data_IF_985847547877
#
_entry.id   IF_985847547877
#
_cell.length_a   1.000
_cell.length_b   1.000
_cell.length_c   1.000
_cell.angle_alpha   90.00
_cell.angle_beta   90.00
_cell.angle_gamma   90.00
#
_symmetry.space_group_name_H-M   'P 1'
#
loop_
_entity.id
_entity.type
_entity.pdbx_description
1 polymer ?
#
# COMPACT_ATOMS: atom_id res chain seq x y z
N UNK A 1 -2.61 5.53 8.71
CA UNK A 1 -3.71 4.47 7.38
C UNK A 1 -2.24 3.95 7.06
N UNK A 2 -2.85 2.31 7.19
CA UNK A 2 -1.87 2.21 6.21
C UNK A 2 -2.21 1.94 4.54
N UNK A 3 -0.77 1.99 3.61
CA UNK A 3 -1.13 2.10 2.29
C UNK A 3 -1.55 0.82 1.84
N UNK A 4 -1.85 -0.22 2.33
CA UNK A 4 -2.68 -1.18 2.26
C UNK A 4 -3.78 -1.51 2.31
N UNK A 5 -4.90 -0.68 3.42
CA UNK A 5 -6.36 -0.33 3.49
C UNK A 5 -6.38 0.76 2.21
N UNK A 6 -5.59 1.62 1.72
CA UNK A 6 -6.22 2.08 0.90
C UNK A 6 -6.23 1.14 -0.55
N UNK A 7 -5.13 0.39 -1.05
CA UNK A 7 -5.38 -0.88 -1.96
C UNK A 7 -6.58 -1.29 -2.39
N UNK A 8 -7.05 -1.87 -0.34
CA UNK A 8 -8.23 -2.59 -0.63
C UNK A 8 -9.59 -1.87 -0.76
N UNK A 9 -9.39 -0.69 -0.11
CA UNK A 9 -10.75 0.16 -0.76
C UNK A 9 -10.88 0.57 -2.26
N UNK A 10 -9.48 0.84 -2.72
CA UNK A 10 -9.48 0.97 -4.62
C UNK A 10 -9.86 -0.53 -5.01
N UNK A 11 -9.42 -1.37 -4.82
CA UNK A 11 -10.14 -2.71 -5.26
C UNK A 11 -11.84 -3.14 -4.98
N UNK A 12 -12.07 -2.69 -3.44
CA UNK A 12 -13.61 -2.59 -3.52
C UNK A 12 -14.26 -1.83 -4.58
N UNK A 13 -14.22 -0.57 -4.81
CA UNK A 13 -14.47 0.39 -5.12
C UNK A 13 -14.64 0.28 -6.89
N UNK A 14 -13.31 -0.33 -7.27
CA UNK A 14 -13.75 -1.05 -8.91
C UNK A 14 -14.71 -1.88 -9.22
N UNK A 15 -14.89 -2.91 -7.72
CA UNK A 15 -15.38 -3.97 -7.86
C UNK A 15 -16.84 -3.43 -8.15
N UNK A 16 -17.47 -2.60 -7.22
CA UNK A 16 -18.55 -1.81 -7.10
C UNK A 16 -19.41 -1.22 -8.38
N UNK A 17 -18.32 -0.50 -8.95
CA UNK A 17 -18.39 0.16 -10.19
C UNK A 17 -18.46 -0.80 -11.30
N UNK A 18 -18.18 -1.73 -11.79
CA UNK A 18 -18.27 -2.91 -12.09
C UNK A 18 -19.22 -3.43 -12.31
N UNK A 19 -19.56 -3.66 -11.00
CA UNK A 19 -20.81 -4.60 -11.08
C UNK A 19 -22.40 -3.41 -11.01
N UNK A 20 -21.76 -2.11 -11.33
CA UNK A 20 -23.26 -0.63 -11.99
C UNK A 20 -22.35 -0.63 -13.93
N UNK A 21 -21.93 -1.41 -13.94
CA UNK A 21 -21.31 -1.40 -15.49
C UNK A 21 -20.78 0.01 -15.65
N UNK A 22 -19.91 0.30 -14.70
CA UNK A 22 -18.71 1.49 -14.92
C UNK A 22 -17.41 0.81 -15.63
N UNK A 23 -17.67 -0.11 -16.40
CA UNK A 23 -16.35 -0.62 -16.94
C UNK A 23 -14.89 0.55 -16.52
N UNK A 24 -14.92 1.07 -17.64
CA UNK A 24 -14.06 2.24 -17.62
C UNK A 24 -13.79 2.58 -16.11
N UNK A 25 -14.66 3.19 -15.21
CA UNK A 25 -13.84 3.73 -13.74
C UNK A 25 -13.16 2.12 -13.07
N UNK A 26 -13.56 1.62 -13.06
CA UNK A 26 -13.61 0.31 -12.55
C UNK A 26 -11.85 -0.07 -12.99
N UNK A 27 -11.80 -0.33 -14.28
CA UNK A 27 -10.22 -0.36 -15.19
C UNK A 27 -9.53 0.34 -14.34
N UNK A 28 -9.34 1.96 -14.26
CA UNK A 28 -9.00 2.72 -13.97
C UNK A 28 -8.71 2.70 -12.49
N UNK A 29 -9.29 2.70 -11.76
CA UNK A 29 -9.57 1.57 -10.35
C UNK A 29 -8.31 0.93 -10.12
N UNK A 30 -8.29 -0.09 -10.89
CA UNK A 30 -7.69 -1.29 -10.20
C UNK A 30 -6.13 -0.98 -11.17
N UNK A 31 -6.11 -0.26 -12.10
CA UNK A 31 -4.97 0.21 -12.47
C UNK A 31 -4.09 1.17 -11.66
N UNK A 32 -5.11 2.12 -10.70
CA UNK A 32 -4.11 2.75 -9.46
C UNK A 32 -3.97 1.82 -8.25
N UNK A 33 -4.84 0.88 -7.79
CA UNK A 33 -4.19 -0.33 -6.68
C UNK A 33 -3.48 -0.76 -6.95
N UNK A 34 -2.64 -1.24 -8.31
CA UNK A 34 -1.44 -2.06 -8.95
C UNK A 34 -0.54 -1.00 -8.75
N UNK A 35 -0.76 0.44 -9.22
CA UNK A 35 0.49 1.02 -9.04
C UNK A 35 0.96 1.51 -7.78
N UNK A 36 -0.56 1.58 -6.84
CA UNK A 36 -0.05 1.94 -5.34
C UNK A 36 0.55 0.57 -5.27
N UNK A 37 0.14 -0.61 -5.25
CA UNK A 37 1.24 -1.93 -4.55
C UNK A 37 2.38 -1.49 -4.85
N UNK A 38 2.33 -1.38 -5.85
CA UNK A 38 4.09 -1.53 -6.82
C UNK A 38 4.84 0.10 -5.91
N UNK A 39 4.12 1.14 -5.96
CA UNK A 39 4.67 1.84 -5.07
C UNK A 39 5.52 1.57 -3.63
N UNK A 40 4.30 1.04 -3.36
CA UNK A 40 4.27 0.57 -1.65
C UNK A 40 5.06 -0.30 -0.97
N UNK A 41 5.43 -0.90 -2.25
CA UNK A 41 6.40 -2.14 -1.60
C UNK A 41 8.12 -2.01 -1.87
N UNK A 42 8.75 -0.76 -2.28
CA UNK A 42 9.99 -0.09 -1.72
C UNK A 42 10.06 0.70 -0.42
N UNK A 43 8.35 1.17 -0.10
CA UNK A 43 8.52 1.84 1.39
C UNK A 43 8.19 1.10 2.70
N UNK A 44 7.48 -0.21 2.57
CA UNK A 44 8.07 -1.51 3.37
C UNK A 44 9.20 -1.85 3.30
N UNK A 45 9.79 -2.03 2.14
CA UNK A 45 11.68 -2.49 2.44
C UNK A 45 12.74 -1.31 3.39
N UNK A 46 12.35 0.25 3.18
CA UNK A 46 12.42 1.32 3.74
C UNK A 46 12.45 1.39 5.51
N UNK A 47 11.31 0.86 5.41
CA UNK A 47 10.91 1.11 6.96
C UNK A 47 11.53 -0.21 7.94
N UNK A 48 11.95 -1.27 7.32
CA UNK A 48 12.40 -2.46 7.73
C UNK A 48 14.13 -2.17 8.16
N UNK A 49 14.28 -1.34 7.17
CA UNK A 49 15.78 -1.09 7.08
C UNK A 49 15.97 -0.22 8.50
N UNK A 50 15.40 1.08 9.16
CA UNK A 50 15.31 2.14 9.55
C UNK A 50 15.21 1.51 11.44
N UNK A 51 14.53 0.37 11.20
CA UNK A 51 14.57 -0.45 12.84
C UNK A 51 15.45 -1.38 12.67
N UNK A 52 16.48 -1.59 11.81
CA UNK A 52 17.29 -2.27 12.57
C UNK A 52 18.77 -2.10 13.02
N UNK A 53 18.72 -0.36 12.87
CA UNK A 53 19.75 0.37 13.09
C UNK A 53 20.03 0.91 14.10
N UNK A 54 18.68 0.54 14.74
CA UNK A 54 19.08 1.41 16.27
C UNK A 54 20.26 0.76 17.21
N UNK A 55 21.27 1.65 17.18
CA UNK A 55 22.61 0.52 17.89
C UNK A 55 22.15 1.01 19.28
N UNK A 56 22.18 -0.26 19.71
CA UNK A 56 21.69 -0.65 21.50
C UNK A 56 22.61 0.28 22.43
N UNK A 57 21.52 1.12 23.47
CA UNK A 57 22.59 1.52 24.22
C UNK A 57 23.14 0.87 25.16
N UNK A 58 24.23 1.31 24.87
CA UNK A 58 25.55 0.57 25.77
C UNK A 58 25.69 1.26 27.20
N UNK A 59 25.09 0.09 27.89
CA UNK A 59 24.90 0.76 29.74
C UNK A 59 26.40 1.00 30.23
N UNK A 60 27.03 1.73 31.05
CA UNK A 60 27.80 1.71 31.71
C UNK A 60 27.75 1.31 32.96
N UNK A 61 28.85 0.53 33.64
CA UNK A 61 28.63 -0.29 34.85
C UNK A 61 29.61 0.87 35.14
#
# INVERSE_FOLDING_TARGET
MYPEDLIERAIQSATDCEAQGFYETAKSLRALAQELRGSAMPLAAAHGFAEAQAPAPIRPF
#
